data_IF_404483304044
#
_entry.id   IF_404483304044
#
_cell.length_a   1.000
_cell.length_b   1.000
_cell.length_c   1.000
_cell.angle_alpha   90.00
_cell.angle_beta   90.00
_cell.angle_gamma   90.00
#
_symmetry.space_group_name_H-M   'P 1'
#
loop_
_entity.id
_entity.type
_entity.pdbx_description
1 polymer ?
#
# COMPACT_ATOMS: atom_id res chain seq x y z
N UNK A 1 -65.79 -14.36 -31.42
CA UNK A 1 -64.51 -14.46 -31.14
C UNK A 1 -63.38 -14.21 -31.03
N UNK A 2 -63.06 -13.83 -29.84
CA UNK A 2 -62.33 -12.96 -29.15
C UNK A 2 -60.71 -13.13 -29.24
N UNK A 3 -59.74 -12.77 -29.31
CA UNK A 3 -58.30 -12.76 -29.15
C UNK A 3 -58.52 -12.61 -28.02
N UNK A 4 -57.63 -13.33 -26.86
CA UNK A 4 -57.27 -13.32 -25.69
C UNK A 4 -55.79 -13.56 -25.60
N UNK A 5 -54.74 -13.73 -25.86
CA UNK A 5 -53.27 -14.74 -25.86
C UNK A 5 -52.33 -13.87 -25.90
N UNK A 6 -52.12 -12.83 -25.46
CA UNK A 6 -50.55 -12.45 -25.32
C UNK A 6 -50.30 -11.32 -24.69
N UNK A 7 -50.17 -11.66 -23.20
CA UNK A 7 -49.85 -10.61 -21.86
C UNK A 7 -49.05 -11.21 -20.98
N UNK A 8 -48.21 -12.31 -20.85
CA UNK A 8 -47.83 -13.44 -20.28
C UNK A 8 -46.38 -13.96 -19.78
N UNK A 9 -45.63 -12.71 -20.68
CA UNK A 9 -43.87 -12.76 -20.58
C UNK A 9 -43.02 -11.45 -20.11
N UNK A 10 -43.75 -10.77 -19.62
CA UNK A 10 -42.72 -9.16 -18.87
C UNK A 10 -42.69 -9.26 -17.83
N UNK A 11 -42.68 -10.42 -16.48
CA UNK A 11 -42.71 -10.12 -15.28
C UNK A 11 -41.30 -10.94 -14.59
N UNK A 12 -40.46 -10.90 -15.10
CA UNK A 12 -38.80 -11.49 -14.68
C UNK A 12 -38.91 -9.73 -13.32
N UNK A 13 -39.47 -10.27 -12.27
CA UNK A 13 -39.26 -9.55 -11.04
C UNK A 13 -37.54 -9.34 -10.80
N UNK A 14 -37.32 -8.05 -10.16
CA UNK A 14 -36.14 -8.33 -9.70
C UNK A 14 -35.58 -8.96 -8.52
N UNK A 15 -36.33 -9.56 -8.15
CA UNK A 15 -36.45 -10.89 -7.39
C UNK A 15 -35.85 -12.45 -7.56
N UNK A 16 -36.12 -12.62 -8.55
CA UNK A 16 -35.44 -13.57 -9.91
C UNK A 16 -34.35 -13.23 -10.49
N UNK A 17 -33.63 -11.75 -10.64
CA UNK A 17 -32.81 -11.86 -11.11
C UNK A 17 -31.40 -11.60 -10.06
N UNK A 18 -32.59 -11.79 -8.55
CA UNK A 18 -31.34 -11.95 -7.10
C UNK A 18 -30.84 -13.25 -6.99
N UNK A 19 -31.43 -14.00 -7.63
CA UNK A 19 -31.82 -16.05 -7.44
C UNK A 19 -30.82 -16.05 -8.53
N UNK A 20 -31.21 -15.86 -9.72
CA UNK A 20 -30.32 -16.10 -10.81
C UNK A 20 -29.04 -15.57 -10.60
N UNK A 21 -28.48 -14.48 -10.49
CA UNK A 21 -27.47 -13.80 -9.80
C UNK A 21 -26.67 -14.87 -8.87
N UNK A 22 -27.33 -14.74 -7.57
CA UNK A 22 -26.88 -15.55 -6.77
C UNK A 22 -26.67 -17.34 -7.18
N UNK A 23 -27.88 -18.14 -7.98
CA UNK A 23 -27.10 -19.61 -8.71
C UNK A 23 -25.90 -19.68 -9.79
N UNK A 24 -25.88 -18.35 -10.21
CA UNK A 24 -24.54 -18.08 -11.13
C UNK A 24 -23.19 -18.14 -10.37
N UNK A 25 -23.28 -17.30 -9.25
CA UNK A 25 -21.96 -16.87 -8.39
C UNK A 25 -21.60 -18.39 -8.01
N UNK A 26 -22.47 -19.01 -7.32
CA UNK A 26 -22.75 -20.52 -6.58
C UNK A 26 -21.93 -21.58 -7.52
N UNK A 27 -22.97 -21.67 -8.81
CA UNK A 27 -22.30 -22.62 -10.38
C UNK A 27 -20.76 -22.04 -10.60
N UNK A 28 -20.71 -20.54 -10.46
CA UNK A 28 -18.68 -20.46 -10.74
C UNK A 28 -17.95 -20.76 -9.39
N UNK A 29 -18.69 -20.84 -7.97
CA UNK A 29 -17.68 -21.20 -7.40
C UNK A 29 -17.57 -23.06 -6.80
N UNK A 30 -18.19 -23.68 -7.50
CA UNK A 30 -17.94 -25.40 -7.63
C UNK A 30 -17.00 -25.53 -8.41
N UNK A 31 -16.70 -25.26 -8.89
CA UNK A 31 -15.12 -25.40 -10.03
C UNK A 31 -13.86 -26.14 -9.19
N UNK A 32 -14.05 -26.79 -8.70
CA UNK A 32 -13.10 -27.79 -8.11
C UNK A 32 -11.81 -27.17 -8.45
N UNK A 33 -11.03 -26.70 -7.28
CA UNK A 33 -9.06 -26.20 -8.07
C UNK A 33 -8.21 -27.10 -8.64
N UNK A 34 -8.64 -28.78 -9.51
CA UNK A 34 -7.96 -29.43 -9.42
C UNK A 34 -7.32 -29.63 -10.74
N UNK A 35 -7.29 -28.16 -11.58
CA UNK A 35 -6.72 -28.11 -12.93
C UNK A 35 -4.90 -27.44 -12.40
N UNK A 36 -3.78 -27.95 -12.47
CA UNK A 36 -2.81 -27.65 -12.66
C UNK A 36 -2.53 -26.39 -13.22
N UNK A 37 -2.19 -25.23 -12.19
CA UNK A 37 -1.89 -23.97 -12.71
C UNK A 37 -0.72 -24.06 -13.96
N UNK A 38 -2.02 -23.17 -14.95
CA UNK A 38 -0.99 -23.07 -16.33
C UNK A 38 0.66 -23.01 -16.25
N UNK A 39 1.35 -23.45 -17.17
CA UNK A 39 2.59 -23.81 -17.08
C UNK A 39 3.04 -22.26 -17.32
N UNK A 40 4.26 -21.40 -16.73
CA UNK A 40 4.93 -20.47 -17.45
C UNK A 40 4.90 -19.92 -18.81
N UNK A 41 5.18 -20.46 -19.53
CA UNK A 41 5.35 -20.59 -21.07
C UNK A 41 3.92 -20.73 -21.90
N UNK A 42 3.03 -21.39 -20.98
CA UNK A 42 1.05 -21.26 -21.51
C UNK A 42 1.01 -19.73 -21.24
N UNK A 43 1.38 -19.36 -19.79
CA UNK A 43 1.04 -17.98 -19.78
C UNK A 43 1.43 -16.98 -21.13
N UNK A 44 2.80 -17.14 -21.04
CA UNK A 44 3.40 -15.83 -21.46
C UNK A 44 2.49 -16.16 -23.35
N UNK A 45 2.82 -17.41 -23.77
CA UNK A 45 1.81 -17.40 -25.00
C UNK A 45 0.57 -17.15 -25.26
N UNK A 46 0.05 -17.15 -23.86
CA UNK A 46 -1.46 -16.41 -24.22
C UNK A 46 -1.45 -15.08 -23.83
N UNK A 47 -0.27 -14.23 -23.26
CA UNK A 47 -0.24 -12.86 -23.21
C UNK A 47 0.38 -12.26 -24.20
N UNK A 48 1.05 -13.06 -25.42
CA UNK A 48 1.68 -12.56 -26.80
C UNK A 48 0.49 -13.20 -27.80
N UNK A 49 -1.19 -13.32 -27.22
CA UNK A 49 -2.00 -13.43 -28.28
C UNK A 49 -1.81 -15.30 -29.34
N UNK A 50 -0.89 -16.21 -28.77
CA UNK A 50 -0.55 -17.09 -29.10
C UNK A 50 -1.92 -18.51 -28.53
N UNK A 51 -1.80 -19.55 -29.09
CA UNK A 51 -2.28 -20.80 -28.23
C UNK A 51 -3.25 -21.20 -29.68
N UNK A 52 -3.94 -22.56 -29.58
CA UNK A 52 -5.59 -22.54 -29.72
C UNK A 52 -6.58 -21.72 -29.17
N UNK A 53 -7.19 -21.69 -29.84
CA UNK A 53 -9.19 -20.85 -28.72
C UNK A 53 -9.71 -21.92 -27.74
N UNK A 54 -9.43 -23.16 -27.61
CA UNK A 54 -9.27 -24.60 -26.55
C UNK A 54 -8.54 -24.08 -25.43
N UNK A 55 -7.26 -23.83 -25.73
CA UNK A 55 -6.06 -23.69 -24.56
C UNK A 55 -6.25 -22.41 -24.46
N UNK A 56 -6.69 -21.38 -24.99
CA UNK A 56 -6.93 -19.82 -24.78
C UNK A 56 -8.27 -19.44 -23.65
N UNK A 57 -9.69 -20.46 -23.66
CA UNK A 57 -10.50 -20.90 -22.99
C UNK A 57 -10.24 -21.12 -21.86
N UNK A 58 -9.36 -22.42 -21.66
CA UNK A 58 -8.94 -23.17 -20.52
C UNK A 58 -8.14 -22.07 -19.60
N UNK A 59 -7.18 -20.99 -20.28
CA UNK A 59 -6.32 -20.60 -19.45
C UNK A 59 -7.33 -19.12 -18.53
N UNK A 60 -8.60 -18.63 -19.25
CA UNK A 60 -9.44 -17.56 -18.76
C UNK A 60 -10.15 -18.39 -18.28
N UNK A 61 -10.74 -19.54 -18.30
CA UNK A 61 -11.27 -19.93 -17.00
C UNK A 61 -10.89 -20.58 -15.81
N UNK A 62 -9.33 -20.53 -15.71
CA UNK A 62 -8.11 -20.88 -14.89
C UNK A 62 -8.08 -19.14 -14.16
N UNK A 63 -8.31 -17.93 -14.84
CA UNK A 63 -7.26 -16.98 -14.43
C UNK A 63 -9.05 -16.33 -13.67
N UNK A 64 -10.50 -17.01 -14.09
CA UNK A 64 -11.59 -16.53 -13.35
C UNK A 64 -11.38 -16.79 -11.92
N UNK A 65 -10.92 -17.93 -11.15
CA UNK A 65 -10.79 -18.71 -9.82
C UNK A 65 -9.52 -19.05 -9.21
N UNK A 66 -8.33 -18.49 -9.92
CA UNK A 66 -6.85 -18.59 -9.57
C UNK A 66 -6.35 -17.62 -9.56
N UNK A 67 -6.48 -16.89 -8.24
CA UNK A 67 -6.44 -15.36 -7.71
C UNK A 67 -4.64 -15.18 -8.24
N UNK A 68 -3.95 -16.46 -8.23
CA UNK A 68 -2.28 -16.25 -8.32
C UNK A 68 -1.98 -16.17 -9.72
N UNK A 69 -2.63 -17.10 -10.54
CA UNK A 69 -2.61 -17.29 -12.00
C UNK A 69 -3.15 -15.83 -12.66
N UNK A 70 -3.85 -15.06 -11.82
CA UNK A 70 -4.40 -14.00 -12.58
C UNK A 70 -3.70 -12.80 -12.16
N UNK A 71 -3.06 -12.48 -10.96
CA UNK A 71 -1.46 -11.91 -10.42
C UNK A 71 -0.65 -11.99 -11.54
N UNK A 72 -0.12 -13.00 -12.02
CA UNK A 72 1.17 -13.42 -12.87
C UNK A 72 0.49 -12.70 -14.25
N UNK A 73 -0.57 -13.17 -14.98
CA UNK A 73 -1.36 -12.73 -16.32
C UNK A 73 -1.02 -11.27 -15.85
N UNK A 74 -1.97 -10.34 -15.17
CA UNK A 74 -1.96 -8.67 -15.27
C UNK A 74 -0.24 -8.14 -15.35
N UNK A 75 0.53 -8.72 -14.35
CA UNK A 75 2.27 -8.54 -14.35
C UNK A 75 2.60 -8.59 -15.68
N UNK A 76 2.76 -9.81 -16.17
CA UNK A 76 3.24 -10.47 -17.41
C UNK A 76 2.54 -9.35 -18.64
N UNK A 77 1.49 -8.67 -18.71
CA UNK A 77 0.80 -8.22 -19.74
C UNK A 77 1.24 -7.02 -19.80
N UNK A 78 1.77 -6.40 -18.25
CA UNK A 78 1.75 -5.21 -18.21
C UNK A 78 3.45 -4.97 -18.73
N UNK A 79 4.04 -5.69 -18.57
CA UNK A 79 5.35 -6.17 -19.75
C UNK A 79 5.33 -6.27 -20.60
N UNK A 80 4.14 -6.94 -21.12
CA UNK A 80 4.00 -6.85 -22.83
C UNK A 80 3.70 -6.30 -23.26
N UNK A 81 3.19 -4.71 -23.20
CA UNK A 81 2.82 -3.79 -23.60
C UNK A 81 3.81 -3.20 -24.02
N UNK A 82 4.07 -2.66 -25.55
CA UNK A 82 5.23 -1.90 -26.39
C UNK A 82 5.84 -0.66 -25.72
N UNK A 83 6.15 0.01 -24.93
CA UNK A 83 6.66 1.29 -24.68
C UNK A 83 5.98 1.78 -25.43
N UNK A 84 5.23 2.85 -25.54
CA UNK A 84 4.62 3.65 -26.29
C UNK A 84 5.85 4.00 -27.21
N UNK A 85 6.22 3.82 -28.26
CA UNK A 85 8.10 4.18 -28.54
C UNK A 85 7.50 5.79 -28.48
N UNK A 86 7.96 6.91 -27.80
CA UNK A 86 7.88 7.79 -28.05
C UNK A 86 8.52 8.46 -29.20
N UNK A 87 7.99 8.37 -29.97
CA UNK A 87 7.97 9.55 -31.79
C UNK A 87 8.15 10.90 -31.34
N UNK A 88 8.71 11.05 -30.58
CA UNK A 88 9.52 12.38 -29.73
C UNK A 88 10.23 12.30 -31.13
N UNK A 89 10.37 13.42 -31.81
CA UNK A 89 11.47 14.24 -32.95
C UNK A 89 12.58 13.26 -32.91
N UNK A 90 12.94 12.38 -33.01
CA UNK A 90 14.24 11.59 -33.07
C UNK A 90 14.90 11.95 -34.42
N UNK A 91 14.80 13.19 -35.18
CA UNK A 91 15.11 13.69 -36.15
C UNK A 91 16.19 14.40 -36.30
N UNK A 92 16.17 14.85 -34.99
CA UNK A 92 17.40 16.26 -34.75
C UNK A 92 18.68 15.58 -33.42
N UNK A 93 18.56 14.65 -33.01
CA UNK A 93 19.31 14.47 -32.34
C UNK A 93 19.90 13.18 -32.82
N UNK A 94 20.22 12.53 -33.95
CA UNK A 94 20.88 11.73 -34.37
C UNK A 94 22.09 12.60 -34.88
N UNK A 95 21.95 13.83 -35.26
CA UNK A 95 22.80 14.82 -35.87
C UNK A 95 23.79 15.38 -34.86
N UNK A 96 22.92 15.72 -33.66
CA UNK A 96 23.73 15.71 -32.46
C UNK A 96 24.70 15.50 -31.82
N UNK A 97 24.59 13.62 -31.86
CA UNK A 97 24.81 12.61 -30.82
C UNK A 97 26.80 11.92 -31.54
N UNK A 98 26.93 12.66 -32.38
CA UNK A 98 28.59 12.52 -33.65
C UNK A 98 28.91 13.59 -32.80
N UNK A 99 28.86 14.11 -32.82
CA UNK A 99 30.02 15.41 -32.07
C UNK A 99 29.92 15.45 -30.99
N UNK A 100 29.62 15.41 -30.09
CA UNK A 100 29.72 14.89 -27.97
C UNK A 100 30.39 13.45 -27.38
N UNK A 101 30.46 12.59 -28.95
CA UNK A 101 31.34 11.69 -29.14
C UNK A 101 32.94 12.29 -29.29
N UNK A 102 33.47 13.04 -30.66
CA UNK A 102 34.68 13.43 -30.74
C UNK A 102 34.86 14.24 -29.23
N UNK A 103 34.23 15.41 -28.83
CA UNK A 103 34.63 15.98 -28.21
C UNK A 103 35.16 15.38 -26.71
N UNK A 104 34.83 14.40 -25.74
CA UNK A 104 34.93 13.54 -25.00
C UNK A 104 36.71 12.95 -25.40
N UNK A 105 36.66 12.17 -26.57
CA UNK A 105 37.97 11.87 -26.53
C UNK A 105 39.41 13.02 -26.74
N UNK A 106 38.73 14.32 -27.14
CA UNK A 106 39.73 15.47 -27.03
C UNK A 106 40.10 15.40 -25.64
N UNK A 107 39.14 15.21 -24.85
CA UNK A 107 39.54 15.54 -23.40
C UNK A 107 40.06 14.89 -22.64
N UNK A 108 39.81 13.42 -22.98
CA UNK A 108 40.29 12.25 -22.39
C UNK A 108 41.70 12.71 -22.18
N UNK A 109 42.11 12.52 -24.14
CA UNK A 109 43.79 12.83 -24.49
C UNK A 109 44.20 14.36 -24.05
N UNK A 110 43.70 15.58 -23.44
CA UNK A 110 43.95 16.42 -22.96
C UNK A 110 44.23 16.22 -21.16
N UNK A 111 43.31 15.48 -20.93
CA UNK A 111 44.02 15.27 -19.36
C UNK A 111 44.95 14.48 -18.94
N UNK A 112 45.15 13.28 -19.84
CA UNK A 112 46.60 12.06 -19.39
C UNK A 112 47.47 12.94 -20.18
N UNK A 113 47.70 13.97 -21.06
CA UNK A 113 49.22 14.64 -21.15
C UNK A 113 49.59 15.84 -20.29
N UNK A 114 48.35 16.54 -18.96
CA UNK A 114 48.80 17.50 -18.21
C UNK A 114 49.23 17.07 -16.78
N UNK A 115 49.08 15.55 -16.46
CA UNK A 115 49.30 14.89 -15.10
C UNK A 115 51.06 15.81 -15.03
N UNK A 116 51.19 16.99 -14.23
CA UNK A 116 52.48 16.76 -13.58
C UNK A 116 52.49 16.10 -12.38
N UNK A 117 53.88 15.28 -11.85
CA UNK A 117 54.13 14.46 -11.35
C UNK A 117 53.92 15.01 -9.80
N UNK A 118 53.55 14.09 -8.61
CA UNK A 118 52.88 14.35 -7.51
C UNK A 118 53.99 14.48 -6.80
N UNK A 119 54.48 15.74 -6.46
CA UNK A 119 55.44 16.19 -5.16
C UNK A 119 55.13 15.78 -4.16
N UNK A 120 55.95 15.09 -3.11
CA UNK A 120 55.66 15.19 -1.90
C UNK A 120 55.95 15.95 -0.94
N UNK A 121 55.38 15.94 0.42
CA UNK A 121 55.96 16.99 1.83
C UNK A 121 54.34 17.50 1.77
N UNK A 122 53.51 17.62 2.61
CA UNK A 122 53.75 18.65 4.19
C UNK A 122 52.92 18.20 5.33
N UNK A 123 53.93 17.50 6.16
CA UNK A 123 53.98 17.19 7.97
C UNK A 123 53.66 18.38 8.15
N UNK A 124 52.44 18.32 9.35
CA UNK A 124 52.51 18.71 10.59
C UNK A 124 51.95 20.11 10.74
N UNK A 125 51.18 20.10 11.54
CA UNK A 125 50.48 20.87 12.72
C UNK A 125 49.25 20.64 13.52
N UNK A 126 49.38 20.57 14.95
CA UNK A 126 48.40 20.98 15.63
C UNK A 126 48.94 22.06 16.46
N UNK A 127 48.23 23.17 17.00
CA UNK A 127 47.33 22.86 18.38
C UNK A 127 46.12 23.50 18.30
N UNK A 128 45.86 22.90 19.95
CA UNK A 128 45.16 24.41 20.74
C UNK A 128 43.73 24.32 20.91
N UNK A 129 43.12 23.34 22.50
CA UNK A 129 41.87 23.86 23.02
C UNK A 129 42.38 25.51 23.32
N UNK A 130 41.42 26.27 23.51
CA UNK A 130 40.30 26.52 24.95
C UNK A 130 39.03 26.65 24.46
N UNK A 131 38.30 26.53 25.91
CA UNK A 131 37.26 27.48 26.75
C UNK A 131 35.82 27.64 26.95
N UNK A 132 35.37 27.30 28.20
CA UNK A 132 34.05 27.57 29.17
C UNK A 132 32.96 28.23 28.01
N UNK A 133 32.10 28.04 27.94
CA UNK A 133 30.52 29.11 28.16
C UNK A 133 29.49 28.99 29.47
N UNK A 134 29.73 30.42 30.40
CA UNK A 134 29.14 30.06 31.95
C UNK A 134 27.82 30.24 30.94
N UNK A 135 27.02 29.46 31.72
CA UNK A 135 25.44 29.21 31.48
C UNK A 135 24.73 30.69 32.49
N UNK A 136 24.15 31.86 31.86
CA UNK A 136 23.33 32.83 32.96
C UNK A 136 21.93 31.92 33.75
N UNK A 137 21.83 32.61 34.86
CA UNK A 137 20.31 32.17 35.85
C UNK A 137 18.88 32.46 34.81
N UNK A 138 18.32 31.49 35.34
CA UNK A 138 16.63 31.98 34.41
C UNK A 138 15.79 32.91 35.13
N UNK A 139 15.40 33.73 34.07
CA UNK A 139 14.51 34.70 34.23
C UNK A 139 12.85 33.89 34.66
N UNK A 140 12.20 34.33 35.52
CA UNK A 140 11.13 33.86 35.73
C UNK A 140 10.04 34.20 34.89
N UNK A 141 9.11 33.85 34.07
CA UNK A 141 8.38 34.13 33.01
C UNK A 141 7.01 33.88 33.72
N UNK A 142 6.42 34.71 33.82
CA UNK A 142 4.80 35.40 34.33
C UNK A 142 3.89 33.81 33.73
N UNK A 143 2.95 33.28 34.57
CA UNK A 143 1.92 32.27 33.57
C UNK A 143 0.89 33.15 32.73
N UNK A 144 1.34 33.08 31.73
CA UNK A 144 0.59 33.25 30.81
C UNK A 144 -0.62 32.20 30.52
N UNK A 145 -2.40 32.40 30.57
CA UNK A 145 -3.16 31.98 30.58
C UNK A 145 -2.90 31.29 29.32
N UNK A 146 -2.55 29.70 29.35
CA UNK A 146 -2.84 29.17 27.96
C UNK A 146 -4.39 28.80 27.92
N UNK A 147 -5.10 29.40 26.58
CA UNK A 147 -6.00 29.03 25.85
C UNK A 147 -5.37 27.60 25.48
N UNK A 148 -6.64 26.59 26.11
CA UNK A 148 -6.74 24.86 25.43
C UNK A 148 -6.10 24.35 24.18
N UNK A 149 -4.88 24.38 25.10
CA UNK A 149 -3.96 23.24 23.97
C UNK A 149 -4.47 22.10 23.40
N UNK A 150 -4.85 21.83 22.58
CA UNK A 150 -5.33 20.84 22.02
C UNK A 150 -3.68 19.87 22.23
N UNK A 151 -4.42 19.05 23.29
CA UNK A 151 -3.63 18.14 23.92
C UNK A 151 -2.59 17.54 22.96
N UNK A 152 -1.01 17.15 22.78
CA UNK A 152 -0.43 16.14 21.98
C UNK A 152 -1.11 15.05 22.18
N UNK A 153 -1.56 14.30 21.20
CA UNK A 153 -2.37 12.92 21.60
C UNK A 153 -1.02 11.95 21.52
N UNK A 154 -1.73 11.25 22.41
CA UNK A 154 -0.38 10.36 22.70
C UNK A 154 0.28 9.63 22.17
N UNK A 155 1.43 9.25 22.18
CA UNK A 155 2.63 9.33 21.53
C UNK A 155 2.84 7.47 20.91
N UNK A 156 1.82 7.24 20.50
CA UNK A 156 1.65 5.87 19.25
C UNK A 156 0.37 5.67 18.39
N UNK A 157 0.77 5.60 17.11
CA UNK A 157 0.31 5.40 16.32
C UNK A 157 -0.37 3.95 16.31
N UNK A 158 -1.46 3.73 16.53
CA UNK A 158 -2.41 2.64 16.42
C UNK A 158 -3.11 2.34 15.78
N UNK A 159 -3.15 1.38 14.87
CA UNK A 159 -4.16 1.61 13.78
C UNK A 159 -5.35 1.09 13.60
N UNK A 160 -5.88 1.00 15.35
CA UNK A 160 -7.80 1.04 15.62
C UNK A 160 -7.65 2.48 16.18
N UNK A 161 -6.99 3.49 16.24
CA UNK A 161 -7.28 5.09 16.48
C UNK A 161 -7.16 5.52 15.55
N UNK A 162 -6.63 5.94 14.71
CA UNK A 162 -6.66 6.29 12.89
C UNK A 162 -7.94 5.57 12.51
N UNK A 163 -8.28 4.45 12.67
CA UNK A 163 -9.50 3.85 11.57
C UNK A 163 -10.97 4.33 12.61
N UNK A 164 -10.74 4.86 13.90
CA UNK A 164 -11.88 5.04 14.72
C UNK A 164 -11.98 6.06 14.40
N UNK A 165 -10.83 7.26 14.39
CA UNK A 165 -10.51 8.80 13.96
C UNK A 165 -11.93 9.10 12.70
N UNK A 166 -11.36 8.26 11.72
CA UNK A 166 -11.57 8.85 10.03
C UNK A 166 -13.17 7.80 10.21
N UNK A 167 -13.42 6.83 10.30
CA UNK A 167 -15.00 6.43 10.86
C UNK A 167 -16.31 7.12 11.90
N UNK A 168 -15.39 8.11 12.29
CA UNK A 168 -15.91 9.66 13.17
C UNK A 168 -16.31 10.81 12.54
N UNK A 169 -15.70 10.66 11.01
CA UNK A 169 -15.26 11.90 10.42
C UNK A 169 -16.14 11.72 9.02
N UNK A 170 -16.51 10.50 8.78
CA UNK A 170 -17.05 9.98 7.41
C UNK A 170 -18.12 8.95 7.28
N UNK A 171 -19.35 9.29 6.44
CA UNK A 171 -20.25 7.99 6.35
C UNK A 171 -19.42 6.79 5.89
N UNK A 172 -19.73 5.50 5.85
CA UNK A 172 -19.53 4.31 5.24
C UNK A 172 -19.14 4.40 3.75
N UNK A 173 -20.18 5.04 3.21
CA UNK A 173 -19.85 5.06 1.44
C UNK A 173 -18.90 5.88 1.25
N UNK A 174 -18.75 7.34 2.05
CA UNK A 174 -17.71 8.23 1.83
C UNK A 174 -16.27 7.38 1.71
N UNK A 175 -16.12 6.79 3.11
CA UNK A 175 -14.77 5.94 3.23
C UNK A 175 -14.77 4.49 2.55
N UNK A 176 -15.55 4.34 1.86
CA UNK A 176 -15.67 3.30 0.97
C UNK A 176 -15.30 3.73 -0.53
N UNK A 177 -15.86 4.84 -0.62
CA UNK A 177 -14.97 5.58 -1.80
C UNK A 177 -13.73 5.81 -2.43
N UNK A 178 -13.31 6.29 -0.52
CA UNK A 178 -11.56 7.37 -0.53
C UNK A 178 -11.12 5.98 -0.68
N UNK A 179 -11.37 4.51 0.15
CA UNK A 179 -10.57 3.29 -0.05
C UNK A 179 -10.70 3.41 -1.44
N UNK A 180 -11.41 3.45 -2.27
CA UNK A 180 -11.18 3.02 -3.46
C UNK A 180 -11.64 1.63 -3.85
N UNK A 181 -11.89 1.32 -4.95
CA UNK A 181 -12.49 -0.02 -5.88
C UNK A 181 -10.67 -0.99 -5.43
N UNK A 182 -11.16 -1.72 -5.22
CA UNK A 182 -9.45 -2.66 -4.42
C UNK A 182 -8.24 -2.88 -5.81
N UNK A 183 -7.86 -1.96 -5.70
CA UNK A 183 -6.43 -1.51 -6.88
C UNK A 183 -5.45 -1.53 -5.91
N UNK A 184 -5.21 -1.84 -4.28
CA UNK A 184 -4.74 -2.54 -3.67
C UNK A 184 -3.47 -3.66 -3.90
N UNK A 185 -4.79 -4.58 -4.63
CA UNK A 185 -4.18 -5.88 -5.37
C UNK A 185 -2.63 -6.04 -5.73
N UNK A 186 -2.27 -4.57 -5.92
CA UNK A 186 -1.06 -4.25 -6.96
C UNK A 186 -0.23 -3.01 -6.57
N UNK A 187 0.51 -2.62 -5.03
CA UNK A 187 1.77 -2.68 -4.95
C UNK A 187 2.52 -3.60 -5.85
N UNK A 188 3.68 -3.05 -6.52
CA UNK A 188 4.54 -4.07 -7.11
C UNK A 188 5.16 -5.20 -6.41
N UNK A 189 4.80 -5.46 -5.50
CA UNK A 189 4.72 -6.90 -4.56
C UNK A 189 3.89 -7.83 -4.66
N UNK A 190 3.37 -7.92 -5.63
CA UNK A 190 2.83 -9.49 -6.13
C UNK A 190 4.16 -10.51 -5.95
N UNK A 191 5.03 -9.81 -5.95
CA UNK A 191 6.31 -10.90 -5.90
C UNK A 191 6.82 -10.73 -4.64
N UNK A 192 6.75 -10.06 -3.77
CA UNK A 192 7.92 -9.99 -1.90
C UNK A 192 6.88 -10.99 -1.51
N UNK A 193 7.47 -12.05 -1.52
CA UNK A 193 7.76 -12.95 0.23
C UNK A 193 8.31 -12.69 1.19
N UNK A 194 8.63 -11.33 1.10
CA UNK A 194 9.14 -10.60 1.74
C UNK A 194 8.33 -10.61 3.41
N UNK A 195 8.84 -10.73 4.37
CA UNK A 195 8.31 -11.17 5.74
C UNK A 195 8.05 -9.23 5.69
N UNK A 196 8.72 -8.20 5.60
CA UNK A 196 8.09 -6.93 5.56
C UNK A 196 6.96 -6.58 4.71
N UNK A 197 7.51 -7.16 3.75
CA UNK A 197 5.82 -6.91 2.97
C UNK A 197 5.05 -7.26 3.09
N UNK A 198 5.03 -8.71 3.87
CA UNK A 198 3.33 -9.25 4.81
C UNK A 198 3.06 -8.52 5.96
N UNK A 199 4.26 -8.12 6.51
CA UNK A 199 3.59 -7.16 7.91
C UNK A 199 3.13 -5.86 7.10
N UNK A 200 3.41 -5.23 6.03
CA UNK A 200 3.06 -3.94 6.19
C UNK A 200 1.49 -4.15 5.30
N UNK A 201 1.23 -5.60 4.58
CA UNK A 201 0.10 -5.93 3.93
C UNK A 201 -0.69 -5.98 4.92
N UNK A 202 -0.40 -6.75 6.08
CA UNK A 202 -1.33 -6.70 7.41
C UNK A 202 -1.51 -5.80 7.97
N UNK A 203 -0.92 -4.59 8.19
CA UNK A 203 -0.96 -3.43 8.58
C UNK A 203 -2.42 -2.44 7.80
N UNK A 204 -2.40 -2.67 6.46
CA UNK A 204 -3.35 -2.04 5.47
C UNK A 204 -4.62 -2.97 5.83
N UNK A 205 -4.90 -4.10 5.80
CA UNK A 205 -5.81 -4.95 5.83
C UNK A 205 -6.32 -4.62 7.96
N UNK A 206 -5.40 -5.11 8.47
CA UNK A 206 -5.62 -4.49 10.10
C UNK A 206 -6.66 -3.22 10.01
N UNK A 207 -6.23 -1.54 9.35
CA UNK A 207 -6.85 -0.73 9.08
C UNK A 207 -7.91 -1.28 8.75
N UNK A 208 -8.08 -1.53 7.44
CA UNK A 208 -9.65 -1.41 6.75
C UNK A 208 -10.52 -2.41 8.15
N UNK A 209 -9.80 -3.47 8.42
CA UNK A 209 -10.89 -4.37 9.23
C UNK A 209 -11.40 -3.44 10.69
N UNK A 210 -10.76 -2.62 11.02
CA UNK A 210 -11.04 -1.81 12.43
C UNK A 210 -11.89 -0.25 11.27
N UNK A 211 -11.33 0.16 10.23
CA UNK A 211 -12.23 0.87 10.19
C UNK A 211 -13.76 0.47 9.58
N UNK A 212 -13.83 -0.34 9.22
CA UNK A 212 -15.33 -1.25 8.74
C UNK A 212 -15.90 -1.43 9.58
N UNK A 213 -15.21 -2.02 10.96
CA UNK A 213 -16.01 -2.30 11.91
C UNK A 213 -15.98 -1.02 12.66
N UNK A 214 -15.90 0.21 12.88
CA UNK A 214 -15.92 1.10 13.43
C UNK A 214 -17.44 1.82 12.68
N UNK A 215 -17.42 1.49 11.28
CA UNK A 215 -18.03 2.13 10.27
C UNK A 215 -19.54 1.62 10.58
N UNK A 216 -19.79 0.25 10.90
CA UNK A 216 -20.87 -0.81 11.36
C UNK A 216 -21.62 -1.86 10.10
N UNK A 217 -20.03 -1.85 9.03
CA UNK A 217 -20.30 -2.28 7.65
C UNK A 217 -20.00 -3.89 8.32
N UNK A 218 -20.24 -4.88 8.51
CA UNK A 218 -19.90 -6.01 8.60
C UNK A 218 -19.58 -6.81 7.95
N UNK A 219 -20.16 -6.50 5.91
CA UNK A 219 -19.33 -7.25 5.30
C UNK A 219 -18.27 -7.20 4.74
N UNK A 220 -17.88 -6.10 4.84
CA UNK A 220 -16.41 -5.69 4.59
C UNK A 220 -15.68 -6.07 5.58
N UNK A 221 -16.40 -5.61 6.86
CA UNK A 221 -15.22 -6.34 8.14
C UNK A 221 -14.57 -7.66 7.68
N UNK A 222 -15.83 -8.57 7.50
CA UNK A 222 -15.65 -10.31 7.48
C UNK A 222 -14.17 -9.88 5.74
N UNK A 223 -14.48 -9.47 5.16
CA UNK A 223 -13.86 -9.98 3.94
C UNK A 223 -12.47 -8.99 4.20
N UNK A 224 -12.28 -7.89 5.09
CA UNK A 224 -11.04 -7.29 5.78
C UNK A 224 -9.74 -8.98 6.38
N UNK A 225 -10.98 -9.44 7.26
CA UNK A 225 -10.59 -10.27 8.28
C UNK A 225 -10.33 -11.56 7.17
N UNK A 226 -11.00 -11.88 6.22
CA UNK A 226 -10.14 -13.21 5.57
C UNK A 226 -9.16 -12.80 4.74
N UNK A 227 -9.02 -11.25 4.47
CA UNK A 227 -7.86 -11.35 4.01
C UNK A 227 -6.83 -11.13 4.95
N UNK A 228 -6.56 -10.13 5.93
CA UNK A 228 -5.61 -10.53 7.24
C UNK A 228 -5.44 -11.62 7.61
N UNK A 229 -6.11 -13.37 7.97
CA UNK A 229 -6.12 -14.79 8.25
C UNK A 229 -4.81 -15.10 7.47
N UNK A 230 -4.83 -15.00 6.04
CA UNK A 230 -2.69 -15.90 5.51
C UNK A 230 -1.61 -14.91 5.89
N UNK A 231 -2.23 -14.02 5.83
CA UNK A 231 -0.62 -12.57 6.30
C UNK A 231 -0.48 -12.64 8.11
N UNK A 232 -1.13 -12.83 8.65
CA UNK A 232 -0.87 -13.19 10.37
C UNK A 232 -0.60 -14.44 10.36
N UNK A 233 -1.03 -15.50 9.41
CA UNK A 233 -0.67 -16.89 9.80
C UNK A 233 1.13 -16.81 8.96
N UNK A 234 1.41 -16.00 8.03
CA UNK A 234 2.81 -16.03 7.23
C UNK A 234 3.61 -15.84 8.19
N UNK A 235 3.25 -14.65 8.98
CA UNK A 235 4.10 -13.95 10.11
C UNK A 235 4.22 -14.25 11.60
N UNK A 236 3.29 -15.20 12.53
CA UNK A 236 3.62 -15.91 13.84
C UNK A 236 3.01 -17.30 13.81
N UNK A 237 2.19 -17.81 12.32
CA UNK A 237 1.85 -19.42 12.16
C UNK A 237 0.47 -18.61 12.81
N UNK A 238 -0.40 -20.26 13.39
CA UNK A 238 -1.41 -20.24 13.23
C UNK A 238 -1.67 -19.40 14.70
N UNK A 239 -1.05 -19.57 15.90
CA UNK A 239 -1.93 -18.97 16.93
C UNK A 239 -1.64 -17.43 17.11
N UNK A 240 -0.98 -16.97 16.17
CA UNK A 240 -1.49 -15.61 16.03
C UNK A 240 -3.06 -15.13 15.54
N UNK A 241 -4.02 -16.34 14.33
CA UNK A 241 -4.44 -16.48 14.02
C UNK A 241 -6.29 -16.54 15.21
N UNK A 242 -5.89 -17.21 15.57
CA UNK A 242 -6.87 -17.90 16.81
C UNK A 242 -7.62 -16.57 17.29
N UNK A 243 -7.09 -15.26 17.48
CA UNK A 243 -8.23 -14.22 17.83
C UNK A 243 -9.11 -13.97 16.36
N UNK A 244 -8.60 -13.82 15.66
CA UNK A 244 -9.34 -13.36 14.14
C UNK A 244 -10.48 -14.46 14.10
N UNK A 245 -10.13 -15.64 13.62
CA UNK A 245 -11.12 -16.75 13.81
C UNK A 245 -11.86 -16.35 14.35
N UNK A 246 -11.92 -16.43 16.03
CA UNK A 246 -13.17 -16.21 17.16
C UNK A 246 -13.56 -14.95 16.20
N UNK A 247 -13.30 -13.89 16.03
CA UNK A 247 -14.14 -12.39 15.23
C UNK A 247 -14.61 -13.22 14.43
N UNK A 248 -13.77 -13.58 13.23
CA UNK A 248 -14.91 -14.01 11.77
C UNK A 248 -16.03 -14.78 11.85
N UNK A 249 -16.06 -15.46 13.27
CA UNK A 249 -17.24 -16.45 13.67
C UNK A 249 -17.81 -15.15 14.19
N UNK A 250 -17.91 -14.43 14.51
CA UNK A 250 -18.83 -13.59 15.47
C UNK A 250 -19.11 -12.54 14.60
N UNK A 251 -18.73 -12.14 13.08
CA UNK A 251 -19.13 -11.51 12.84
C UNK A 251 -20.41 -12.08 11.89
N UNK A 252 -20.11 -13.37 11.78
CA UNK A 252 -21.35 -14.39 11.09
C UNK A 252 -22.23 -14.75 12.03
N UNK A 253 -22.15 -14.69 13.35
CA UNK A 253 -23.26 -15.29 14.18
C UNK A 253 -24.28 -14.27 14.62
N UNK A 254 -24.28 -13.15 14.18
CA UNK A 254 -25.20 -11.67 14.64
C UNK A 254 -24.65 -11.13 15.60
N UNK A 255 -23.80 -11.22 16.63
CA UNK A 255 -23.53 -10.81 17.78
C UNK A 255 -23.01 -9.46 17.57
N UNK A 256 -23.78 -9.20 19.40
CA UNK A 256 -23.90 -7.17 19.43
C UNK A 256 -22.17 -6.50 19.54
N UNK A 257 -22.29 -5.41 18.79
CA UNK A 257 -21.22 -4.56 18.50
C UNK A 257 -19.99 -4.55 19.47
N UNK A 258 -20.73 -4.88 21.00
CA UNK A 258 -19.83 -4.40 22.03
C UNK A 258 -18.37 -4.95 22.55
N UNK A 259 -18.09 -6.24 21.69
CA UNK A 259 -17.17 -6.73 22.10
C UNK A 259 -15.91 -6.94 20.71
N UNK A 260 -16.13 -6.12 19.99
CA UNK A 260 -14.98 -5.99 18.41
C UNK A 260 -14.58 -4.43 18.89
N UNK A 261 -14.22 -3.99 19.58
CA UNK A 261 -13.60 -2.48 20.29
C UNK A 261 -11.82 -3.38 20.53
N UNK A 262 -11.17 -2.61 19.39
CA UNK A 262 -9.37 -2.74 19.97
C UNK A 262 -8.93 -3.94 19.73
N UNK A 263 -9.73 -5.11 18.55
CA UNK A 263 -8.89 -5.83 17.44
C UNK A 263 -7.63 -5.68 17.13
N UNK A 264 -7.07 -4.49 16.60
CA UNK A 264 -6.12 -4.27 16.21
C UNK A 264 -5.24 -4.15 17.00
N UNK A 265 -4.88 -3.32 18.38
CA UNK A 265 -4.56 -3.72 19.45
C UNK A 265 -4.23 -5.10 19.82
N UNK A 266 -4.74 -5.87 20.31
CA UNK A 266 -5.09 -7.48 20.45
C UNK A 266 -3.69 -8.44 19.25
N UNK A 267 -4.34 -7.45 18.26
CA UNK A 267 -3.60 -8.69 16.99
C UNK A 267 -2.20 -7.84 16.88
N UNK A 268 -2.06 -6.83 17.15
CA UNK A 268 -0.66 -5.94 17.22
C UNK A 268 0.15 -6.27 18.58
N UNK A 269 -0.44 -7.16 19.47
CA UNK A 269 0.41 -7.70 20.67
C UNK A 269 1.06 -9.34 20.66
N UNK A 270 0.38 -9.80 19.54
CA UNK A 270 1.08 -11.58 19.03
C UNK A 270 2.02 -10.80 17.91
N UNK A 271 2.59 -9.90 17.46
CA UNK A 271 3.23 -9.66 16.47
C UNK A 271 4.98 -9.49 17.04
N UNK A 272 6.47 -9.70 16.52
CA UNK A 272 7.57 -9.35 17.00
C UNK A 272 7.75 -7.47 16.78
N UNK A 273 8.17 -7.03 17.47
CA UNK A 273 8.54 -5.61 17.52
C UNK A 273 8.66 -4.94 16.34
N UNK A 274 9.80 -5.87 15.73
CA UNK A 274 9.78 -5.28 14.46
C UNK A 274 9.18 -5.63 13.36
N UNK A 275 8.10 -6.61 13.38
CA UNK A 275 6.75 -7.00 12.28
C UNK A 275 5.81 -5.85 12.82
N UNK A 276 5.66 -5.67 14.17
CA UNK A 276 4.67 -4.58 14.69
C UNK A 276 4.96 -3.08 14.40
N UNK A 277 6.01 -2.99 14.30
CA UNK A 277 6.23 -1.16 13.52
C UNK A 277 6.12 -1.11 11.80
N UNK A 278 6.25 -2.18 11.20
CA UNK A 278 6.19 -2.59 10.26
C UNK A 278 4.37 -2.61 9.56
N UNK A 279 3.49 -3.18 10.50
CA UNK A 279 2.44 -3.19 10.70
C UNK A 279 1.82 -1.87 10.66
N UNK A 280 2.38 -0.99 11.62
CA UNK A 280 2.11 0.22 12.14
C UNK A 280 1.95 1.34 10.68
N UNK A 281 3.46 1.15 10.37
CA UNK A 281 3.91 2.10 9.27
C UNK A 281 2.74 1.42 8.07
N UNK A 282 2.13 0.47 7.66
CA UNK A 282 1.01 0.12 6.38
C UNK A 282 -0.39 0.48 6.76
N UNK A 283 -0.66 0.21 8.38
CA UNK A 283 -1.86 0.93 8.67
C UNK A 283 -2.11 2.73 8.14
N UNK A 284 -0.61 3.10 9.19
CA UNK A 284 -0.49 4.54 8.79
C UNK A 284 -0.76 5.04 7.05
N UNK A 285 -0.16 4.13 6.22
CA UNK A 285 -0.08 4.59 5.13
C UNK A 285 -1.70 4.36 4.31
N UNK A 286 -2.37 3.15 4.66
CA UNK A 286 -3.30 2.48 4.12
C UNK A 286 -4.69 3.95 4.69
N UNK A 287 -4.42 4.72 5.94
CA UNK A 287 -5.50 5.36 6.55
C UNK A 287 -4.65 6.87 6.29
N UNK A 288 -3.65 7.07 5.78
CA UNK A 288 -3.22 8.55 5.36
C UNK A 288 -3.76 8.45 3.93
N UNK A 289 -4.14 7.48 3.01
CA UNK A 289 -4.71 7.68 1.49
C UNK A 289 -6.31 8.00 1.43
N UNK A 290 -6.66 6.97 2.96
CA UNK A 290 -8.27 7.80 3.42
C UNK A 290 -8.82 8.81 3.97
N UNK A 291 -7.81 9.37 4.32
CA UNK A 291 -7.48 10.94 5.01
C UNK A 291 -7.13 11.70 3.93
N UNK A 292 -6.86 11.95 3.12
CA UNK A 292 -6.24 12.19 1.88
C UNK A 292 -7.29 12.35 1.01
N UNK A 293 -8.07 11.20 0.89
CA UNK A 293 -9.40 11.24 -0.09
C UNK A 293 -10.65 11.89 0.41
N UNK A 294 -10.92 11.74 1.57
CA UNK A 294 -11.85 12.83 3.24
C UNK A 294 -12.00 13.97 3.02
N UNK A 295 -10.44 14.78 2.70
CA UNK A 295 -10.20 15.87 2.93
C UNK A 295 -9.81 16.40 4.71
N UNK A 296 -9.24 15.00 4.88
CA UNK A 296 -8.72 15.46 6.60
C UNK A 296 -7.88 16.09 6.76
N UNK A 297 -7.05 17.06 6.87
CA UNK A 297 -6.07 17.33 7.03
C UNK A 297 -5.31 17.43 8.03
N UNK A 298 -6.18 17.63 9.32
CA UNK A 298 -6.01 17.45 10.65
C UNK A 298 -5.00 15.96 10.96
N UNK A 299 -5.48 15.00 10.09
CA UNK A 299 -4.91 13.73 10.35
C UNK A 299 -3.55 13.56 10.55
N UNK A 300 -2.79 14.49 9.40
CA UNK A 300 -1.57 14.71 8.87
C UNK A 300 -0.60 15.44 10.37
N UNK A 301 -1.38 15.74 11.53
CA UNK A 301 -0.81 16.59 12.75
C UNK A 301 0.17 15.19 12.85
N UNK A 302 1.29 16.07 13.67
CA UNK A 302 1.91 15.16 14.81
C UNK A 302 3.26 14.36 13.81
N UNK A 303 3.80 14.91 12.47
CA UNK A 303 5.08 13.92 11.85
C UNK A 303 4.93 12.57 12.31
N UNK A 304 4.49 12.07 11.54
CA UNK A 304 4.23 10.04 11.61
C UNK A 304 5.48 9.46 10.81
N UNK A 305 5.65 10.84 9.54
CA UNK A 305 7.10 9.73 8.94
C UNK A 305 8.16 9.93 9.44
N UNK A 306 8.73 11.47 9.97
CA UNK A 306 9.67 11.30 10.93
C UNK A 306 9.99 9.67 12.21
N UNK A 307 8.72 10.01 12.58
CA UNK A 307 9.02 8.68 13.73
C UNK A 307 8.98 6.96 13.27
N UNK A 308 8.44 6.38 12.03
CA UNK A 308 8.50 6.06 11.00
C UNK A 308 9.98 5.57 10.78
N UNK A 309 10.72 6.64 10.41
CA UNK A 309 12.19 6.80 10.06
C UNK A 309 12.93 6.67 11.67
N UNK A 310 12.56 7.25 12.89
CA UNK A 310 13.04 6.71 13.72
C UNK A 310 13.14 5.18 14.58
N UNK A 311 12.12 4.63 14.14
CA UNK A 311 11.39 3.54 14.86
C UNK A 311 11.94 2.31 13.70
N UNK A 312 12.26 2.65 12.67
CA UNK A 312 12.40 1.84 11.29
C UNK A 312 13.69 1.94 10.33
N UNK A 313 14.59 2.94 10.84
CA UNK A 313 15.58 3.59 10.04
C UNK A 313 16.67 2.53 9.33
N UNK A 314 16.72 1.07 10.25
CA UNK A 314 17.67 0.53 9.49
C UNK A 314 17.17 -0.74 9.03
N UNK A 315 15.76 -0.74 9.27
CA UNK A 315 15.16 -1.98 8.52
C UNK A 315 13.99 -1.80 7.31
N UNK A 316 13.99 -0.63 7.03
CA UNK A 316 13.45 -0.03 5.77
C UNK A 316 14.57 0.19 4.28
N UNK A 317 14.10 0.01 3.31
CA UNK A 317 14.92 0.34 2.06
C UNK A 317 15.60 1.33 2.03
N UNK A 318 16.78 1.42 1.52
CA UNK A 318 17.22 3.55 0.65
C UNK A 318 15.86 3.84 0.12
N UNK A 319 15.48 3.55 -0.53
CA UNK A 319 13.98 4.01 -1.16
C UNK A 319 13.22 4.55 -0.63
N UNK A 320 12.61 3.92 0.35
CA UNK A 320 11.05 3.86 1.30
C UNK A 320 11.49 5.14 2.15
N UNK A 321 12.92 4.91 2.58
CA UNK A 321 13.56 6.22 3.66
C UNK A 321 13.51 6.77 2.63
N UNK A 322 14.35 7.42 1.63
CA UNK A 322 14.07 8.65 0.77
C UNK A 322 12.66 8.91 0.75
N UNK A 323 11.61 8.04 0.51
CA UNK A 323 10.03 8.66 0.55
C UNK A 323 9.29 9.07 1.55
N UNK A 324 10.18 8.52 2.78
CA UNK A 324 9.11 9.25 4.22
C UNK A 324 9.94 10.62 4.41
N UNK A 325 11.36 10.83 4.40
CA UNK A 325 11.97 12.17 4.21
C UNK A 325 11.13 13.24 3.38
N UNK A 326 10.64 12.90 1.95
CA UNK A 326 9.66 13.35 1.29
C UNK A 326 8.37 13.82 2.00
N UNK A 327 8.00 12.73 2.47
CA UNK A 327 6.66 13.09 3.09
C UNK A 327 7.12 13.70 4.61
N UNK A 328 7.82 14.14 5.48
CA UNK A 328 8.34 14.75 6.12
C UNK A 328 8.61 16.17 5.85
N UNK A 329 9.95 16.49 5.01
CA UNK A 329 9.79 17.58 4.38
C UNK A 329 8.55 18.52 3.95
N UNK A 330 7.59 18.08 3.45
CA UNK A 330 6.38 18.63 2.77
C UNK A 330 5.51 18.99 4.30
N UNK A 331 5.47 20.07 4.73
CA UNK A 331 4.08 20.00 4.69
C UNK A 331 2.74 20.21 3.84
N UNK A 332 1.98 18.79 4.81
CA UNK A 332 1.14 18.41 3.38
C UNK A 332 -0.01 19.01 3.42
N UNK A 333 0.31 20.15 2.39
CA UNK A 333 -0.51 21.18 2.07
C UNK A 333 -1.17 20.32 0.35
N UNK A 334 -2.58 21.37 0.20
CA UNK A 334 -3.47 20.52 -0.79
C UNK A 334 -3.10 19.93 -1.88
N UNK A 335 -2.33 19.46 -2.18
CA UNK A 335 -1.52 18.93 -3.15
C UNK A 335 -2.03 17.05 -3.27
N UNK A 336 -3.39 16.53 -3.01
CA UNK A 336 -3.51 15.45 -2.27
C UNK A 336 -3.18 14.26 -3.61
N UNK A 337 -3.52 14.37 -5.00
CA UNK A 337 -2.18 13.75 -6.25
C UNK A 337 -0.87 13.47 -5.37
N UNK A 338 -0.35 14.46 -5.35
CA UNK A 338 1.19 13.80 -4.84
C UNK A 338 1.41 13.20 -3.71
N UNK A 339 0.59 13.53 -3.12
CA UNK A 339 0.69 12.97 -1.66
C UNK A 339 0.53 11.36 -1.89
N UNK A 340 -0.96 11.29 -3.10
CA UNK A 340 -1.14 9.69 -2.93
C UNK A 340 0.15 9.08 -3.84
N UNK A 341 0.49 9.72 -4.56
CA UNK A 341 1.83 9.41 -5.49
C UNK A 341 3.08 8.74 -4.64
N UNK A 342 3.52 9.38 -3.51
CA UNK A 342 4.26 9.82 -2.48
C UNK A 342 3.79 8.31 -1.35
N UNK A 343 2.46 8.24 -1.18
CA UNK A 343 2.37 6.88 -0.03
C UNK A 343 2.36 5.68 -1.22
N UNK A 344 2.09 5.35 -2.72
CA UNK A 344 2.30 4.72 -3.57
C UNK A 344 3.61 4.33 -3.65
N UNK A 345 4.60 5.12 -3.79
CA UNK A 345 5.72 5.15 -3.54
C UNK A 345 6.77 4.76 -2.63
N UNK A 346 6.19 4.64 -1.44
CA UNK A 346 6.49 4.23 -0.34
C UNK A 346 5.87 2.54 -0.13
N UNK A 347 5.05 2.61 -0.14
CA UNK A 347 4.19 1.49 0.01
C UNK A 347 4.65 0.28 -1.20
N UNK A 348 4.93 1.05 -2.52
CA UNK A 348 6.11 -0.13 -3.44
C UNK A 348 7.38 -0.13 -3.09
N UNK A 349 7.99 0.41 -2.06
CA UNK A 349 9.04 0.55 -1.77
C UNK A 349 9.72 -0.74 -0.26
N UNK A 350 8.93 -0.95 0.47
CA UNK A 350 8.55 -1.82 0.93
C UNK A 350 9.07 -3.34 1.17
#
# INVERSE_FOLDING_TARGET
MKTMHSNQMNNITAENDTIIGRALSRSLCIMTPNEQCPTAERMAAFVDGGGANEERDNILRHLAVCDRCREVYILTHDLSKPEPVRHGRRGWYVAGGALASAALVVLVVKLTIQQPAPSGQQLAQAPAAPQVALVPPAVPIPPTKSIHGTQPQPATFAVGIAARQLAQSASADTLASAIGSPKSGFYGFAGSGSRQGTAFRAGEELFELELWLAAGDRERAGLAGERLVPLLRSLEGDAATAPLNDLLRQLETDGTHGKLEDIASQLETLLTTTDKNIVRLGGWVASAKVASGVGKDPYFAGNPPQRFLEELGKNLSPAARIVLKKLDKKKMGNDTTKLQRLLDELANDI
#
